data_IF_596080476444
#
_entry.id   IF_596080476444
#
_cell.length_a   1.000
_cell.length_b   1.000
_cell.length_c   1.000
_cell.angle_alpha   90.00
_cell.angle_beta   90.00
_cell.angle_gamma   90.00
#
_symmetry.space_group_name_H-M   'P 1'
#
loop_
_entity.id
_entity.type
_entity.pdbx_description
1 polymer ?
#
# COMPACT_ATOMS: atom_id res chain seq x y z
N UNK A 1 15.96 9.67 17.77
CA UNK A 1 17.09 9.01 17.19
C UNK A 1 17.03 7.80 17.03
N UNK A 2 16.02 6.64 16.79
CA UNK A 2 15.08 5.73 16.79
C UNK A 2 16.02 4.52 15.69
N UNK A 3 16.54 4.18 15.94
CA UNK A 3 16.96 2.64 15.79
C UNK A 3 16.17 1.81 15.68
N UNK A 4 15.21 1.51 14.70
CA UNK A 4 14.88 0.44 15.51
C UNK A 4 14.45 -0.81 14.74
N UNK A 5 14.54 -2.20 15.34
CA UNK A 5 15.06 -3.05 14.94
C UNK A 5 13.98 -3.88 14.41
N UNK A 6 13.47 -4.62 12.88
CA UNK A 6 12.92 -5.26 12.38
C UNK A 6 11.90 -6.47 13.03
N UNK A 7 12.84 -7.02 13.86
CA UNK A 7 12.73 -8.60 14.59
C UNK A 7 11.41 -7.95 14.88
N UNK A 8 10.27 -9.33 14.78
CA UNK A 8 9.11 -9.15 15.02
C UNK A 8 8.01 -8.38 14.46
N UNK A 9 8.22 -8.28 13.35
CA UNK A 9 7.31 -6.98 12.15
C UNK A 9 6.40 -8.67 11.63
N UNK A 10 5.34 -8.18 11.59
CA UNK A 10 4.28 -9.33 11.65
C UNK A 10 3.18 -8.31 10.25
N UNK A 11 3.53 -8.80 8.91
CA UNK A 11 2.65 -8.85 8.33
C UNK A 11 1.18 -9.54 7.91
N UNK A 12 0.71 -8.68 7.68
CA UNK A 12 -1.36 -9.14 6.93
C UNK A 12 -1.40 -8.97 5.92
N UNK A 13 -2.43 -10.35 5.11
CA UNK A 13 -3.19 -9.92 4.12
C UNK A 13 -4.66 -9.49 4.38
N UNK A 14 -5.45 -8.50 3.72
CA UNK A 14 -6.70 -8.27 3.76
C UNK A 14 -7.25 -9.87 2.53
N UNK A 15 -8.11 -10.45 3.27
CA UNK A 15 -9.01 -11.49 2.04
C UNK A 15 -9.77 -10.88 1.43
N UNK A 16 -10.96 -9.56 1.98
CA UNK A 16 -11.62 -9.00 1.41
C UNK A 16 -11.29 -7.39 0.98
N UNK A 17 -12.43 -7.24 0.00
CA UNK A 17 -12.23 -5.64 -0.23
C UNK A 17 -13.75 -5.67 -0.29
N UNK A 18 -14.42 -4.37 0.15
CA UNK A 18 -15.52 -4.02 0.20
C UNK A 18 -16.23 -3.86 -0.77
N UNK A 19 -17.09 -3.58 -1.28
CA UNK A 19 -18.06 -2.45 -2.29
C UNK A 19 -17.67 -1.79 -2.66
N UNK A 20 -17.62 -1.19 -3.54
CA UNK A 20 -17.01 0.63 -4.10
C UNK A 20 -17.77 1.41 -3.00
N UNK A 21 -17.78 2.25 -2.12
CA UNK A 21 -18.49 3.32 -1.18
C UNK A 21 -17.78 4.71 -2.51
N UNK A 22 -18.74 5.41 -3.03
CA UNK A 22 -18.59 6.50 -3.47
C UNK A 22 -18.76 7.49 -2.97
N UNK A 23 -17.53 8.72 -2.67
CA UNK A 23 -17.98 10.11 -2.19
C UNK A 23 -17.81 10.71 -3.39
N UNK A 24 -18.49 12.21 -2.24
CA UNK A 24 -18.45 13.37 -3.44
C UNK A 24 -17.63 14.12 -3.63
N UNK A 25 -17.45 14.74 -2.27
CA UNK A 25 -16.07 15.29 -2.01
C UNK A 25 -14.91 15.22 -1.37
N UNK A 26 -13.87 15.65 -1.57
CA UNK A 26 -12.63 15.69 -0.59
C UNK A 26 -12.10 16.80 -0.27
N UNK A 27 -11.30 17.02 1.10
CA UNK A 27 -11.16 18.46 1.09
C UNK A 27 -9.60 18.46 1.43
N UNK A 28 -9.49 19.95 1.33
CA UNK A 28 -7.98 19.94 1.11
C UNK A 28 -6.87 20.65 2.02
N UNK A 29 -7.64 19.42 3.21
CA UNK A 29 -6.85 19.85 4.57
C UNK A 29 -5.81 18.50 5.17
N UNK A 30 -5.36 18.49 6.15
CA UNK A 30 -4.62 17.15 6.94
C UNK A 30 -5.05 17.50 8.45
N UNK A 31 -5.69 16.43 8.41
CA UNK A 31 -5.97 15.02 7.08
C UNK A 31 -7.22 15.36 5.93
N UNK A 32 -7.25 14.72 5.36
CA UNK A 32 -7.92 14.81 4.38
C UNK A 32 -9.41 14.84 4.81
N UNK A 33 -10.87 15.15 4.48
CA UNK A 33 -12.31 14.94 5.28
C UNK A 33 -12.61 14.42 3.40
N UNK A 34 -13.21 12.91 3.40
CA UNK A 34 -13.95 12.71 2.36
C UNK A 34 -15.67 12.99 2.89
N UNK A 35 -16.14 13.11 1.97
CA UNK A 35 -17.40 13.29 2.72
C UNK A 35 -17.97 12.61 1.46
N UNK A 36 -19.27 10.69 1.88
CA UNK A 36 -19.72 9.93 1.75
C UNK A 36 -21.19 9.79 2.32
N UNK A 37 -21.87 9.61 1.91
CA UNK A 37 -23.06 9.84 2.47
C UNK A 37 -23.55 8.21 2.52
N UNK A 38 -23.75 7.52 4.12
CA UNK A 38 -23.76 6.30 3.94
C UNK A 38 -22.95 4.78 4.10
N UNK A 39 -21.47 5.61 4.19
CA UNK A 39 -20.52 4.71 4.13
C UNK A 39 -20.25 3.80 4.97
N UNK A 40 -20.74 3.74 6.22
CA UNK A 40 -20.46 2.89 7.11
C UNK A 40 -19.22 2.51 7.82
N UNK A 41 -18.30 3.50 7.26
CA UNK A 41 -17.68 2.90 7.93
C UNK A 41 -17.22 3.19 9.34
N UNK A 42 -16.30 2.38 10.19
CA UNK A 42 -15.84 2.92 11.60
C UNK A 42 -14.57 3.58 11.42
N UNK A 43 -13.97 4.32 13.25
CA UNK A 43 -12.80 4.67 13.28
C UNK A 43 -12.14 3.37 13.23
N UNK A 44 -11.02 3.68 12.84
CA UNK A 44 -9.73 2.09 12.23
C UNK A 44 -9.97 1.54 11.52
N UNK A 45 -10.79 1.72 10.64
CA UNK A 45 -11.09 1.12 9.19
C UNK A 45 -10.16 0.98 8.83
N UNK A 46 -9.20 0.41 7.55
CA UNK A 46 -8.98 0.47 6.64
C UNK A 46 -9.02 0.43 5.32
N UNK A 47 -8.88 1.21 4.28
CA UNK A 47 -9.98 1.86 3.38
C UNK A 47 -8.32 1.82 2.42
N UNK A 48 -8.91 1.54 1.01
CA UNK A 48 -7.92 2.12 0.04
C UNK A 48 -8.82 3.06 -0.58
N UNK A 49 -8.20 4.45 -0.94
CA UNK A 49 -8.98 5.34 -1.71
C UNK A 49 -8.80 5.43 -3.19
N UNK A 50 -9.56 5.12 -3.99
CA UNK A 50 -10.11 5.58 -5.58
C UNK A 50 -10.24 6.92 -5.71
N UNK A 51 -9.65 8.17 -5.91
CA UNK A 51 -9.77 9.19 -6.88
C UNK A 51 -9.49 9.22 -8.16
N UNK A 52 -10.13 10.44 -8.39
CA UNK A 52 -9.24 10.80 -9.76
C UNK A 52 -8.25 11.70 -9.52
N UNK A 53 -7.57 12.18 -8.03
CA UNK A 53 -6.21 12.63 -7.95
C UNK A 53 -5.59 11.77 -8.04
N UNK A 54 -4.58 11.79 -9.28
CA UNK A 54 -3.60 10.52 -9.22
C UNK A 54 -2.33 9.98 -8.01
N UNK A 55 -2.41 11.14 -7.14
CA UNK A 55 -1.52 11.20 -6.11
C UNK A 55 -2.21 10.32 -4.91
N UNK A 56 -3.59 10.33 -4.67
CA UNK A 56 -4.61 9.74 -4.11
C UNK A 56 -5.50 8.11 -4.41
N UNK A 57 -5.13 8.34 -5.90
CA UNK A 57 -5.57 7.00 -6.51
C UNK A 57 -4.64 5.40 -6.21
N UNK A 58 -5.65 4.50 -5.31
CA UNK A 58 -5.13 3.52 -4.85
C UNK A 58 -4.63 3.58 -3.80
N UNK A 59 -4.41 4.57 -2.93
CA UNK A 59 -3.78 4.86 -1.71
C UNK A 59 -4.18 4.48 -0.36
N UNK A 60 -3.89 3.72 0.40
CA UNK A 60 -4.10 2.99 1.37
C UNK A 60 -4.10 3.91 2.70
N UNK A 61 -5.38 4.23 3.31
CA UNK A 61 -5.04 5.27 4.41
C UNK A 61 -6.17 4.96 5.55
N UNK A 62 -5.84 5.11 6.76
CA UNK A 62 -7.50 4.63 8.07
C UNK A 62 -7.79 5.66 8.40
N UNK A 63 -8.98 5.46 8.39
CA UNK A 63 -10.50 5.85 8.11
C UNK A 63 -10.23 6.48 9.94
N UNK A 64 -10.49 7.77 10.68
CA UNK A 64 -10.82 8.57 11.80
C UNK A 64 -11.73 9.44 11.43
N UNK A 65 -12.13 10.05 12.82
CA UNK A 65 -13.03 11.24 12.74
C UNK A 65 -14.69 10.79 11.75
N UNK A 66 -14.81 9.46 11.67
CA UNK A 66 -16.36 9.04 10.88
C UNK A 66 -17.57 9.75 11.90
N UNK A 67 -18.15 10.42 10.84
CA UNK A 67 -19.85 10.96 10.97
C UNK A 67 -20.25 10.13 10.50
N UNK A 68 -22.07 10.52 10.01
CA UNK A 68 -22.63 9.64 9.58
C UNK A 68 -22.77 10.00 7.96
N UNK A 69 -22.31 11.86 7.61
CA UNK A 69 -22.06 11.74 6.21
C UNK A 69 -20.40 11.92 5.81
N UNK A 70 -19.29 11.90 6.49
CA UNK A 70 -18.01 12.32 6.22
C UNK A 70 -17.27 11.47 7.10
N UNK A 71 -15.93 11.19 6.72
CA UNK A 71 -14.67 10.64 7.36
C UNK A 71 -13.27 11.10 6.86
N UNK A 72 -12.73 11.22 8.16
CA UNK A 72 -11.69 11.95 8.09
C UNK A 72 -10.04 10.60 7.69
N UNK A 73 -9.56 10.89 6.54
CA UNK A 73 -8.23 9.38 6.06
C UNK A 73 -6.93 10.26 6.68
N UNK A 74 -6.45 9.70 7.93
CA UNK A 74 -5.35 9.85 8.61
C UNK A 74 -4.05 9.57 8.20
N UNK A 75 -3.08 10.37 7.74
CA UNK A 75 -1.99 10.27 7.49
C UNK A 75 -1.89 11.04 5.84
N UNK A 76 -2.98 11.65 5.28
CA UNK A 76 -3.48 12.14 3.68
C UNK A 76 -3.24 13.33 3.67
N UNK A 77 -2.24 13.75 3.33
CA UNK A 77 -2.25 15.57 3.32
C UNK A 77 -2.72 15.91 1.62
N UNK A 78 -3.95 16.65 1.98
CA UNK A 78 -4.33 17.31 0.65
C UNK A 78 -4.18 18.67 0.66
N UNK A 79 -3.24 19.45 1.45
CA UNK A 79 -2.95 21.35 1.17
C UNK A 79 -2.83 21.79 0.02
N UNK A 80 -2.04 20.87 -0.84
CA UNK A 80 -1.50 21.29 -2.07
C UNK A 80 -2.46 21.60 -2.86
N UNK A 81 -2.85 22.57 -3.32
CA UNK A 81 -4.02 22.83 -4.31
C UNK A 81 -3.21 22.63 -5.33
N UNK A 82 -2.15 22.85 -5.99
CA UNK A 82 -1.74 22.52 -6.98
C UNK A 82 -1.92 20.98 -7.89
N UNK A 83 -1.44 19.65 -6.68
CA UNK A 83 -1.89 18.21 -6.50
C UNK A 83 -3.04 17.94 -6.48
N UNK A 84 -3.70 18.78 -5.97
CA UNK A 84 -4.82 18.10 -5.67
C UNK A 84 -6.13 19.43 -5.93
N UNK A 85 -6.52 20.04 -7.05
CA UNK A 85 -7.40 20.64 -7.47
C UNK A 85 -8.37 20.81 -6.85
N UNK A 86 -9.42 21.72 -6.30
CA UNK A 86 -10.59 21.38 -5.71
C UNK A 86 -11.96 20.83 -6.27
N UNK A 87 -12.36 20.32 -6.05
CA UNK A 87 -14.08 19.88 -6.65
C UNK A 87 -13.53 18.89 -7.71
N UNK A 88 -11.99 18.17 -7.83
CA UNK A 88 -11.85 17.36 -8.94
C UNK A 88 -11.40 16.08 -8.53
N UNK A 89 -11.47 15.53 -6.47
CA UNK A 89 -11.31 14.81 -6.22
C UNK A 89 -12.43 13.64 -6.26
N UNK A 90 -13.75 13.39 -6.19
CA UNK A 90 -14.55 12.41 -6.29
C UNK A 90 -13.63 11.12 -6.44
N UNK A 91 -14.09 10.56 -6.41
CA UNK A 91 -14.56 9.08 -6.30
C UNK A 91 -14.97 7.78 -5.68
N UNK A 92 -14.30 6.83 -5.23
CA UNK A 92 -14.79 5.85 -4.23
C UNK A 92 -13.39 5.01 -3.52
N UNK A 93 -14.19 4.35 -2.61
CA UNK A 93 -13.27 3.83 -1.01
C UNK A 93 -13.96 2.44 -1.32
N UNK A 94 -13.11 1.81 -1.05
CA UNK A 94 -12.82 0.07 -0.42
C UNK A 94 -11.87 0.02 1.06
N UNK A 95 -13.15 -0.39 1.97
CA UNK A 95 -12.82 -1.34 3.27
C UNK A 95 -11.89 -2.19 3.34
N UNK A 96 -11.02 -2.90 3.61
CA UNK A 96 -10.70 -3.75 3.91
C UNK A 96 -10.95 -5.02 5.23
N UNK A 97 -11.69 -5.88 4.83
CA UNK A 97 -11.49 -6.60 5.85
C UNK A 97 -10.82 -8.28 5.94
N UNK A 98 -11.06 -8.65 6.86
CA UNK A 98 -10.67 -10.38 7.12
C UNK A 98 -9.03 -10.35 6.98
N UNK A 99 -8.01 -10.01 7.89
CA UNK A 99 -6.85 -9.82 7.73
C UNK A 99 -6.74 -11.31 8.23
N UNK A 100 -5.65 -12.20 7.13
CA UNK A 100 -4.80 -13.09 7.44
C UNK A 100 -3.42 -13.04 7.64
N UNK A 101 -2.93 -13.36 9.10
CA UNK A 101 -1.48 -12.80 9.06
C UNK A 101 -0.46 -14.08 7.94
N UNK A 102 0.44 -13.35 7.15
CA UNK A 102 1.51 -14.34 6.47
C UNK A 102 2.81 -14.56 7.75
N UNK A 103 2.64 -15.80 7.99
CA UNK A 103 3.65 -16.50 8.95
C UNK A 103 5.02 -16.77 8.28
N UNK A 104 5.81 -17.55 8.80
CA UNK A 104 7.13 -17.82 8.46
C UNK A 104 7.97 -16.98 7.80
N UNK A 105 7.69 -15.93 6.81
CA UNK A 105 9.17 -14.70 6.65
C UNK A 105 9.99 -15.11 7.09
N UNK A 106 11.16 -15.38 5.87
CA UNK A 106 12.41 -15.55 6.02
C UNK A 106 13.18 -14.61 6.08
N UNK A 107 13.36 -13.75 5.10
CA UNK A 107 13.85 -12.25 4.57
C UNK A 107 13.25 -11.53 3.92
N UNK A 108 12.43 -10.05 4.29
CA UNK A 108 11.83 -9.49 3.57
C UNK A 108 12.58 -8.36 2.54
N UNK A 109 12.68 -8.48 1.27
CA UNK A 109 13.48 -7.79 0.65
C UNK A 109 12.65 -6.58 0.00
N UNK A 110 12.67 -5.44 0.25
CA UNK A 110 11.87 -4.23 -0.59
C UNK A 110 12.70 -3.65 -1.77
N UNK A 111 12.40 -3.73 -2.86
CA UNK A 111 12.99 -3.30 -4.20
C UNK A 111 12.46 -1.99 -5.38
N UNK A 112 12.96 -1.23 -5.33
CA UNK A 112 12.59 -0.01 -6.80
C UNK A 112 12.31 0.78 -5.92
N UNK A 113 11.78 2.37 -6.05
CA UNK A 113 11.29 3.33 -5.25
C UNK A 113 12.48 4.32 -5.73
N UNK A 114 13.31 4.17 -6.59
CA UNK A 114 14.57 4.88 -6.89
C UNK A 114 14.18 6.11 -7.96
N UNK A 115 14.55 7.48 -7.64
CA UNK A 115 14.14 8.30 -8.17
C UNK A 115 14.66 8.48 -9.59
N UNK A 116 14.40 8.54 -10.91
CA UNK A 116 14.85 8.45 -12.26
C UNK A 116 15.00 9.92 -12.08
N UNK A 117 15.80 9.91 -12.90
CA UNK A 117 16.25 11.48 -13.55
C UNK A 117 16.33 11.90 -15.07
N UNK A 118 16.66 12.69 -15.74
CA UNK A 118 16.92 12.92 -17.13
C UNK A 118 17.57 13.85 -17.15
N UNK A 119 18.72 13.19 -17.77
CA UNK A 119 20.13 14.08 -18.09
C UNK A 119 19.99 14.84 -19.16
N UNK A 120 19.71 16.33 -19.30
CA UNK A 120 19.94 16.85 -20.61
C UNK A 120 20.63 18.29 -20.60
N UNK A 121 21.02 18.30 -21.59
CA UNK A 121 22.57 19.42 -21.80
C UNK A 121 21.92 20.43 -23.66
N UNK A 122 22.02 21.19 -23.10
CA UNK A 122 21.88 22.61 -24.10
C UNK A 122 23.05 22.48 -25.31
N UNK A 123 22.89 22.30 -26.67
CA UNK A 123 23.84 22.68 -28.04
C UNK A 123 25.01 23.61 -27.11
N UNK A 124 24.21 24.40 -26.59
CA UNK A 124 25.03 25.64 -25.84
C UNK A 124 26.19 25.79 -24.80
N UNK A 125 25.85 24.54 -24.14
CA UNK A 125 26.52 24.29 -22.88
C UNK A 125 27.16 23.40 -23.00
N UNK A 126 28.50 23.20 -22.27
CA UNK A 126 29.42 22.02 -22.24
C UNK A 126 29.48 21.52 -20.75
N UNK A 127 28.18 21.76 -19.81
CA UNK A 127 27.81 21.39 -18.56
C UNK A 127 26.19 20.60 -19.21
N UNK A 128 26.54 19.07 -18.18
CA UNK A 128 25.06 18.39 -18.41
C UNK A 128 24.35 18.75 -16.91
N UNK A 129 22.90 18.53 -17.20
CA UNK A 129 22.36 18.89 -16.20
C UNK A 129 21.44 17.88 -15.73
N UNK A 130 20.65 17.28 -14.64
CA UNK A 130 19.48 16.68 -14.15
C UNK A 130 18.43 17.12 -14.21
N UNK A 131 16.78 16.73 -14.21
CA UNK A 131 15.94 17.09 -13.77
C UNK A 131 15.27 15.95 -13.28
N UNK A 132 14.71 15.36 -12.17
CA UNK A 132 13.86 14.57 -11.55
C UNK A 132 12.63 13.87 -12.39
N UNK A 133 12.38 12.90 -12.92
CA UNK A 133 11.20 12.44 -13.38
C UNK A 133 10.36 11.66 -12.74
N UNK A 134 10.23 10.75 -12.94
CA UNK A 134 9.33 9.53 -11.71
C UNK A 134 9.95 8.64 -11.02
N UNK A 135 9.66 8.18 -10.28
CA UNK A 135 10.11 7.03 -9.42
C UNK A 135 9.83 5.48 -9.76
N UNK A 136 11.04 5.07 -10.00
CA UNK A 136 10.91 3.31 -10.39
C UNK A 136 9.39 2.80 -9.39
N UNK A 137 8.68 1.93 -9.84
CA UNK A 137 8.10 0.79 -9.41
C UNK A 137 8.72 0.02 -8.42
N UNK A 138 8.13 -0.01 -7.27
CA UNK A 138 8.11 -0.39 -6.20
C UNK A 138 7.46 -1.36 -6.07
N UNK A 139 8.52 -3.11 -5.54
CA UNK A 139 7.78 -4.00 -5.50
C UNK A 139 8.49 -4.59 -3.89
N UNK A 140 8.05 -5.35 -3.13
CA UNK A 140 8.57 -6.02 -1.90
C UNK A 140 8.58 -7.68 -1.79
N UNK A 141 9.70 -8.60 -2.05
CA UNK A 141 9.82 -10.06 -1.76
C UNK A 141 9.66 -10.31 -0.09
N UNK A 142 8.88 -11.71 -0.16
CA UNK A 142 8.44 -12.02 1.13
C UNK A 142 8.75 -13.58 0.93
N UNK A 143 9.98 -14.05 0.73
CA UNK A 143 9.96 -15.76 1.31
C UNK A 143 9.63 -16.08 2.13
N UNK A 144 8.68 -17.15 1.92
CA UNK A 144 7.95 -17.53 3.43
C UNK A 144 8.68 -19.30 3.12
N UNK A 145 8.52 -19.88 4.28
CA UNK A 145 8.44 -21.14 4.25
C UNK A 145 7.13 -21.83 3.65
N UNK A 146 7.85 -23.14 2.95
CA UNK A 146 6.65 -24.14 2.35
C UNK A 146 5.78 -24.91 2.85
N UNK A 147 4.42 -24.22 3.35
CA UNK A 147 3.61 -25.11 4.41
C UNK A 147 2.05 -24.63 3.68
N UNK A 148 1.52 -25.84 2.73
CA UNK A 148 0.62 -25.71 2.35
C UNK A 148 -0.98 -25.15 3.44
N UNK A 149 -0.66 -25.83 4.56
CA UNK A 149 -1.71 -25.99 5.74
C UNK A 149 -1.84 -24.76 6.54
N UNK A 150 -0.84 -23.63 5.79
CA UNK A 150 -1.25 -22.09 6.53
C UNK A 150 -2.69 -21.64 5.74
N UNK A 151 -3.21 -21.00 6.62
CA UNK A 151 -4.57 -20.24 6.06
C UNK A 151 -3.91 -18.80 5.19
N UNK A 152 -2.90 -18.24 5.36
CA UNK A 152 -2.46 -17.04 4.31
C UNK A 152 -2.30 -17.61 2.80
N UNK A 153 -2.08 -19.10 2.59
CA UNK A 153 -1.96 -19.81 1.19
C UNK A 153 -2.43 -19.48 0.52
N UNK A 154 -4.20 -20.28 1.05
CA UNK A 154 -5.62 -20.38 0.27
C UNK A 154 -5.27 -18.42 -0.07
N UNK A 155 -5.36 -17.71 0.42
CA UNK A 155 -5.44 -15.85 0.44
C UNK A 155 -4.55 -15.69 -0.44
N UNK A 156 -3.64 -15.90 -0.53
CA UNK A 156 -2.76 -15.55 -1.38
C UNK A 156 -2.77 -15.73 -2.96
N UNK A 157 -2.89 -17.13 -2.85
CA UNK A 157 -3.18 -18.13 -4.18
C UNK A 157 -4.10 -17.79 -4.78
N UNK A 158 -5.27 -17.10 -4.43
CA UNK A 158 -6.54 -16.31 -4.41
C UNK A 158 -6.12 -15.33 -5.40
N UNK A 159 -5.51 -14.29 -4.31
CA UNK A 159 -4.94 -12.93 -5.47
C UNK A 159 -3.98 -12.98 -5.92
N UNK A 160 -3.36 -14.51 -6.59
CA UNK A 160 -2.60 -14.29 -7.87
C UNK A 160 -2.97 -14.60 -8.60
N UNK A 161 -4.76 -15.84 -8.51
CA UNK A 161 -5.36 -15.74 -9.91
C UNK A 161 -5.93 -14.73 -10.11
N UNK A 162 -6.95 -14.42 -9.29
CA UNK A 162 -8.02 -12.80 -9.34
C UNK A 162 -6.80 -11.55 -10.16
N UNK A 163 -5.82 -11.59 -10.07
CA UNK A 163 -4.97 -10.67 -10.46
C UNK A 163 -5.59 -9.44 -10.11
N UNK A 164 -6.65 -9.03 -8.71
CA UNK A 164 -6.93 -8.01 -8.20
C UNK A 164 -5.58 -7.06 -7.23
N UNK A 165 -5.42 -5.80 -7.22
CA UNK A 165 -4.59 -5.83 -5.94
C UNK A 165 -5.07 -5.79 -4.76
N UNK A 166 -4.55 -5.96 -3.68
CA UNK A 166 -4.54 -6.45 -2.18
C UNK A 166 -4.08 -5.59 -1.14
N UNK A 167 -4.79 -4.91 0.02
CA UNK A 167 -4.30 -4.46 0.99
C UNK A 167 -3.12 -5.02 1.84
N UNK A 168 -2.15 -4.59 2.07
CA UNK A 168 -1.12 -5.87 3.05
C UNK A 168 -0.55 -4.79 4.32
N UNK A 169 -0.90 -4.80 5.32
CA UNK A 169 -0.61 -4.28 6.15
C UNK A 169 1.30 -5.01 6.98
N UNK A 170 2.09 -4.34 7.03
CA UNK A 170 3.30 -4.95 8.04
C UNK A 170 3.27 -3.60 9.64
N UNK A 171 2.74 -4.40 10.60
CA UNK A 171 2.70 -4.15 11.60
C UNK A 171 4.44 -4.58 12.12
N UNK A 172 5.26 -3.24 12.37
CA UNK A 172 6.59 -2.99 13.16
C UNK A 172 6.20 -3.31 14.72
N UNK A 173 7.61 -3.44 15.38
CA UNK A 173 7.30 -4.08 16.67
C UNK A 173 7.49 -2.56 17.40
N UNK A 174 8.02 -1.59 16.88
CA UNK A 174 7.86 -0.77 17.67
C UNK A 174 6.72 0.31 17.53
N UNK A 175 5.46 -0.29 17.00
CA UNK A 175 3.82 0.54 16.91
C UNK A 175 3.86 1.19 15.44
N UNK A 176 4.46 1.29 14.53
CA UNK A 176 4.39 1.40 13.48
C UNK A 176 4.18 0.76 12.66
N UNK A 177 2.71 0.88 12.14
CA UNK A 177 2.26 0.40 10.65
C UNK A 177 1.76 1.29 9.67
N UNK A 178 2.79 -0.09 8.60
CA UNK A 178 2.81 0.42 6.73
C UNK A 178 1.72 -0.30 6.18
N UNK A 179 0.78 0.42 5.63
CA UNK A 179 -0.15 0.09 4.84
C UNK A 179 0.77 0.17 3.22
N UNK A 180 0.10 -0.95 2.43
CA UNK A 180 0.50 -1.33 1.09
C UNK A 180 -0.47 -1.61 0.66
N UNK A 181 -0.77 -1.58 -0.88
CA UNK A 181 -1.73 -1.50 -2.05
C UNK A 181 -0.68 -1.93 -2.91
N UNK A 182 -0.84 -3.34 -3.01
CA UNK A 182 -0.24 -3.87 -4.05
C UNK A 182 -0.95 -5.24 -4.78
N UNK A 183 -0.39 -6.08 -5.96
CA UNK A 183 -0.97 -7.34 -6.62
C UNK A 183 0.22 -8.42 -5.86
N UNK A 184 -0.30 -8.94 -5.23
CA UNK A 184 0.13 -10.08 -4.64
C UNK A 184 0.40 -11.27 -5.79
N UNK A 185 1.61 -12.07 -5.95
CA UNK A 185 1.80 -12.79 -6.67
C UNK A 185 2.82 -14.07 -5.82
N UNK A 186 2.70 -15.48 -5.74
CA UNK A 186 3.51 -16.31 -5.04
C UNK A 186 4.03 -17.15 -6.18
N UNK A 187 5.32 -17.94 -5.93
CA UNK A 187 6.03 -18.75 -6.88
C UNK A 187 5.30 -20.21 -6.61
N UNK A 188 4.69 -21.01 -7.93
CA UNK A 188 4.42 -22.07 -7.67
C UNK A 188 5.17 -23.48 -7.64
N UNK A 189 6.62 -23.10 -7.99
CA UNK A 189 7.51 -23.93 -7.24
C UNK A 189 8.30 -23.76 -6.15
N UNK A 190 8.63 -24.42 -5.10
CA UNK A 190 9.49 -23.83 -4.48
C UNK A 190 11.07 -23.84 -4.48
N UNK A 191 11.42 -22.94 -3.92
CA UNK A 191 13.32 -23.91 -4.21
C UNK A 191 13.55 -24.83 -3.29
N UNK A 192 14.25 -25.35 -3.60
CA UNK A 192 14.88 -26.59 -2.97
C UNK A 192 16.28 -26.66 -3.27
N UNK A 193 16.76 -26.21 -2.27
CA UNK A 193 17.92 -26.10 -1.80
C UNK A 193 18.68 -27.18 -0.95
N UNK A 194 19.61 -28.05 -1.06
CA UNK A 194 20.29 -28.89 0.44
C UNK A 194 20.64 -28.27 1.17
N UNK A 195 20.22 -29.02 2.37
CA UNK A 195 20.47 -27.76 3.77
C UNK A 195 19.92 -27.00 4.11
N UNK A 196 18.89 -26.54 3.38
CA UNK A 196 18.25 -25.73 3.26
C UNK A 196 16.23 -25.32 3.46
N UNK A 197 15.79 -24.85 4.53
CA UNK A 197 14.08 -25.18 4.10
C UNK A 197 13.46 -24.83 3.03
N UNK A 198 12.57 -25.46 2.55
CA UNK A 198 11.82 -25.35 1.25
C UNK A 198 10.97 -23.84 1.27
N UNK A 199 10.99 -22.95 0.90
CA UNK A 199 10.94 -21.46 0.30
C UNK A 199 9.84 -21.54 -0.79
N UNK A 200 8.64 -20.19 -0.55
CA UNK A 200 8.39 -20.20 -1.63
C UNK A 200 8.37 -18.08 -1.73
N UNK A 201 8.53 -17.81 -2.70
CA UNK A 201 8.44 -16.08 -2.54
C UNK A 201 7.38 -15.67 -3.24
N UNK A 202 6.58 -15.15 -2.00
CA UNK A 202 5.49 -14.21 -2.03
C UNK A 202 5.70 -12.50 -2.53
N UNK A 203 6.04 -12.16 -4.18
CA UNK A 203 6.03 -10.93 -4.42
C UNK A 203 4.54 -9.58 -4.55
N UNK A 204 5.09 -8.63 -3.77
CA UNK A 204 4.05 -7.36 -3.73
C UNK A 204 4.51 -6.37 -4.94
N UNK A 205 3.77 -6.33 -5.63
CA UNK A 205 4.05 -5.47 -6.43
C UNK A 205 3.37 -4.22 -6.26
N UNK A 206 3.69 -2.52 -5.65
CA UNK A 206 2.97 -1.90 -5.15
C UNK A 206 1.98 -1.29 -6.78
N UNK A 207 0.92 -1.14 -6.59
CA UNK A 207 -0.29 -0.12 -7.15
C UNK A 207 0.36 1.07 -6.84
N UNK A 208 0.27 1.29 -5.18
CA UNK A 208 0.29 2.59 -5.22
C UNK A 208 1.39 3.00 -4.43
N UNK A 209 1.43 4.43 -3.93
CA UNK A 209 2.28 5.18 -2.99
C UNK A 209 2.39 4.52 -1.25
N UNK A 210 3.35 3.63 -0.76
CA UNK A 210 2.65 2.90 0.42
C UNK A 210 2.36 4.25 1.70
N UNK A 211 1.53 4.23 2.97
CA UNK A 211 1.02 4.75 3.45
C UNK A 211 1.40 4.35 4.93
N UNK A 212 2.51 5.19 5.98
CA UNK A 212 3.06 4.89 7.13
C UNK A 212 2.83 5.66 8.31
N UNK A 213 2.35 4.86 9.15
CA UNK A 213 1.58 5.51 10.51
C UNK A 213 2.81 5.14 11.58
N UNK A 214 3.11 6.46 12.36
CA UNK A 214 4.13 6.37 13.49
C UNK A 214 3.19 5.93 14.57
N UNK A 215 4.26 5.27 15.63
CA UNK A 215 3.44 5.05 16.89
C UNK A 215 3.45 6.50 17.77
#
# INVERSE_FOLDING_TARGET
MSVKIPNGTTFEIASVLSVPKPFTAITNAKPAVLTAAAHGLANGDVIVIDSAWAKLNGRPARVIDSDVGDFAAEGVDTTSVKNYPAGSGAGSVRAASGWTQISQITEPTANGGEQQFLTYGFLEDDDDRQLPTTKSASSMTLPVADDPAQAYVAVVEAADEDKEPRLVRANLPGGATIYYYAYVSITATPTLSRNNIMTRTITLSFASRPTRYNA
#
